data_IF_846575921617
#
_entry.id   IF_846575921617
#
_cell.length_a   1.000
_cell.length_b   1.000
_cell.length_c   1.000
_cell.angle_alpha   90.00
_cell.angle_beta   90.00
_cell.angle_gamma   90.00
#
_symmetry.space_group_name_H-M   'P 1'
#
loop_
_entity.id
_entity.type
_entity.pdbx_description
1 polymer ?
#
# COMPACT_ATOMS: atom_id res chain seq x y z
N UNK A 1 -13.94 -13.73 -14.45
CA UNK A 1 -13.59 -14.92 -13.03
C UNK A 1 -13.01 -14.21 -12.21
N UNK A 2 -13.50 -14.00 -11.05
CA UNK A 2 -12.39 -13.43 -9.82
C UNK A 2 -11.66 -14.65 -9.01
N UNK A 3 -10.22 -14.08 -8.62
CA UNK A 3 -9.37 -15.28 -7.70
C UNK A 3 -9.11 -14.50 -6.32
N UNK A 4 -9.15 -15.41 -5.50
CA UNK A 4 -8.37 -14.56 -4.57
C UNK A 4 -7.02 -15.78 -3.84
N UNK A 5 -5.96 -14.92 -3.80
CA UNK A 5 -4.63 -15.40 -3.83
C UNK A 5 -4.04 -15.63 -2.65
N UNK A 6 -4.36 -14.64 -1.89
CA UNK A 6 -3.80 -14.51 -0.37
C UNK A 6 -4.93 -13.80 0.67
N UNK A 7 -5.18 -14.00 1.70
CA UNK A 7 -6.41 -14.00 2.84
C UNK A 7 -5.98 -13.97 4.32
N UNK A 8 -5.71 -12.94 4.84
CA UNK A 8 -6.19 -13.09 6.34
C UNK A 8 -7.29 -12.56 6.87
N UNK A 9 -7.18 -12.76 8.16
CA UNK A 9 -8.62 -12.65 9.53
C UNK A 9 -7.63 -11.75 9.84
N UNK A 10 -8.39 -10.74 9.61
CA UNK A 10 -8.73 -9.81 11.50
C UNK A 10 -9.08 -10.58 12.62
N UNK A 11 -9.25 -10.78 13.42
CA UNK A 11 -9.16 -10.86 14.68
C UNK A 11 -9.29 -10.22 15.86
N UNK A 12 -8.47 -8.79 15.46
CA UNK A 12 -8.58 -7.75 16.79
C UNK A 12 -7.01 -7.94 17.81
N UNK A 13 -6.91 -8.07 18.97
CA UNK A 13 -5.55 -8.43 19.23
C UNK A 13 -5.16 -9.85 20.06
N UNK A 14 -4.57 -10.21 18.76
CA UNK A 14 -4.10 -11.52 19.28
C UNK A 14 -3.69 -12.19 20.38
N UNK A 15 -3.90 -12.91 21.48
CA UNK A 15 -2.93 -13.63 22.13
C UNK A 15 -1.51 -13.75 22.02
N UNK A 16 -1.04 -13.44 23.20
CA UNK A 16 0.71 -13.95 23.18
C UNK A 16 0.82 -15.19 22.60
N UNK A 17 1.52 -15.45 21.59
CA UNK A 17 1.94 -16.53 20.81
C UNK A 17 2.59 -16.35 19.03
N UNK A 18 2.98 -17.25 18.87
CA UNK A 18 3.36 -16.94 16.98
C UNK A 18 2.59 -16.74 16.35
N UNK A 19 1.42 -15.92 16.52
CA UNK A 19 0.96 -15.51 15.74
C UNK A 19 0.56 -13.90 15.94
N UNK A 20 1.03 -13.27 17.29
CA UNK A 20 0.64 -12.06 17.99
C UNK A 20 1.49 -11.22 16.97
N UNK A 21 1.02 -10.81 15.81
CA UNK A 21 2.06 -9.99 14.70
C UNK A 21 1.42 -8.51 14.95
N UNK A 22 2.11 -7.32 14.22
CA UNK A 22 1.23 -6.25 13.85
C UNK A 22 -0.13 -6.28 12.90
N UNK A 23 -0.90 -5.40 13.38
CA UNK A 23 -1.89 -5.75 12.59
C UNK A 23 -2.16 -4.43 11.98
N UNK A 24 -1.18 -3.25 11.65
CA UNK A 24 -0.94 -1.91 10.95
C UNK A 24 -1.38 -2.39 9.46
N UNK A 25 -1.94 -1.37 9.34
CA UNK A 25 -1.79 -1.89 7.15
C UNK A 25 -0.37 -1.59 6.46
N UNK A 26 0.47 -1.39 6.93
CA UNK A 26 1.94 -1.98 5.94
C UNK A 26 2.07 -3.13 6.47
N UNK A 27 2.26 -3.81 7.71
CA UNK A 27 2.65 -5.34 7.83
C UNK A 27 1.10 -6.34 7.07
N UNK A 28 0.19 -5.66 7.51
CA UNK A 28 -0.92 -6.62 6.92
C UNK A 28 -0.63 -7.02 5.27
N UNK A 29 -0.30 -5.58 3.97
CA UNK A 29 0.11 -5.51 2.96
C UNK A 29 0.98 -6.46 2.55
N UNK A 30 2.11 -6.52 3.09
CA UNK A 30 3.48 -6.77 3.02
C UNK A 30 3.16 -8.50 3.07
N UNK A 31 2.72 -9.31 4.24
CA UNK A 31 2.29 -10.44 4.28
C UNK A 31 1.22 -10.69 3.02
N UNK A 32 0.52 -9.87 3.09
CA UNK A 32 -0.76 -10.45 1.55
C UNK A 32 -0.08 -10.96 0.45
N UNK A 33 1.11 -9.83 -0.11
CA UNK A 33 1.42 -9.87 -1.07
C UNK A 33 2.66 -10.50 -0.96
N UNK A 34 3.14 -11.32 0.13
CA UNK A 34 4.28 -12.55 -0.27
C UNK A 34 3.98 -13.28 -1.41
N UNK A 35 3.22 -13.85 -2.02
CA UNK A 35 3.42 -14.22 -3.78
C UNK A 35 3.81 -13.73 -4.83
N UNK A 36 3.61 -12.71 -4.50
CA UNK A 36 3.62 -11.66 -5.46
C UNK A 36 4.98 -10.78 -5.94
N UNK A 37 5.66 -11.01 -4.62
CA UNK A 37 6.20 -10.25 -3.87
C UNK A 37 7.62 -10.87 -5.50
N UNK A 38 8.53 -9.59 -6.08
CA UNK A 38 9.39 -9.48 -6.96
C UNK A 38 8.71 -9.68 -8.58
N UNK A 39 7.52 -9.93 -8.63
CA UNK A 39 6.96 -9.88 -9.81
C UNK A 39 6.63 -8.59 -11.05
N UNK A 40 6.88 -7.62 -10.63
CA UNK A 40 7.04 -6.47 -11.30
C UNK A 40 5.14 -6.07 -11.46
N UNK A 41 4.27 -6.91 -10.72
CA UNK A 41 2.88 -6.75 -11.03
C UNK A 41 2.31 -5.20 -10.04
N UNK A 42 1.04 -4.55 -10.77
CA UNK A 42 0.21 -3.92 -10.22
C UNK A 42 -0.28 -4.07 -8.90
N UNK A 43 -0.29 -3.32 -7.95
CA UNK A 43 -1.60 -3.00 -7.00
C UNK A 43 -3.05 -2.24 -6.67
N UNK A 44 -3.87 -2.32 -6.56
CA UNK A 44 -4.88 -1.34 -6.58
C UNK A 44 -5.16 -1.40 -4.98
N UNK A 45 -4.68 -0.67 -4.12
CA UNK A 45 -5.46 -0.69 -2.63
C UNK A 45 -6.20 0.88 -2.53
N UNK A 46 -7.07 0.47 -1.29
CA UNK A 46 -8.01 1.47 -0.63
C UNK A 46 -6.89 2.86 -0.13
N UNK A 47 -7.37 3.68 0.65
CA UNK A 47 -7.41 4.54 1.16
C UNK A 47 -6.77 3.89 2.35
N UNK A 48 -7.22 3.20 3.05
CA UNK A 48 -6.56 2.44 4.23
C UNK A 48 -5.33 1.91 4.58
N UNK A 49 -5.11 1.19 3.49
CA UNK A 49 -3.89 0.20 3.02
C UNK A 49 -2.91 1.07 1.88
N UNK A 50 -3.35 2.82 1.56
CA UNK A 50 -2.11 3.76 0.87
C UNK A 50 -1.53 4.31 1.60
N UNK A 51 -0.18 4.21 1.30
CA UNK A 51 0.74 5.39 2.41
C UNK A 51 2.28 5.38 1.36
N UNK A 52 2.49 6.96 1.51
CA UNK A 52 3.98 6.94 1.05
C UNK A 52 4.63 5.95 1.20
N UNK A 53 5.42 5.62 2.92
CA UNK A 53 6.39 4.98 3.14
C UNK A 53 6.10 2.98 2.18
N UNK A 54 5.45 3.11 2.37
CA UNK A 54 4.49 1.58 1.84
C UNK A 54 5.13 1.23 0.42
N UNK A 55 4.18 2.55 -0.56
CA UNK A 55 4.72 2.66 -1.85
C UNK A 55 6.11 2.32 -1.89
N UNK A 56 6.90 3.21 -1.64
CA UNK A 56 8.63 2.95 -1.52
C UNK A 56 9.20 1.67 -1.03
N UNK A 57 8.94 1.06 0.22
CA UNK A 57 8.73 -0.36 0.31
C UNK A 57 8.16 -1.35 -0.79
N UNK A 58 7.20 -1.24 -1.36
CA UNK A 58 6.61 -2.19 -2.46
C UNK A 58 7.59 -1.75 -3.63
N UNK A 59 7.62 -0.62 -4.36
CA UNK A 59 9.08 -0.68 -5.33
C UNK A 59 10.57 -1.13 -4.80
N UNK A 60 11.12 -0.50 -3.98
CA UNK A 60 12.38 -1.41 -3.59
C UNK A 60 12.70 -2.34 -3.45
N UNK A 61 11.79 -2.92 -1.97
CA UNK A 61 12.04 -4.63 -1.57
C UNK A 61 11.33 -5.33 -2.25
N UNK A 62 9.76 -4.98 -2.94
CA UNK A 62 9.03 -5.86 -3.53
C UNK A 62 9.15 -6.26 -5.15
N UNK A 63 9.80 -5.10 -5.79
CA UNK A 63 9.20 -4.80 -7.52
C UNK A 63 8.33 -4.70 -7.55
N UNK A 64 7.21 -4.36 -7.21
CA UNK A 64 6.00 -4.07 -7.40
C UNK A 64 5.05 -2.69 -6.64
N UNK A 65 4.41 -2.08 -8.09
CA UNK A 65 3.70 -1.04 -8.37
C UNK A 65 2.32 -0.86 -7.75
N UNK A 66 2.04 0.61 -7.38
CA UNK A 66 0.36 0.75 -6.93
C UNK A 66 -0.25 1.78 -7.19
N UNK A 67 -1.10 1.65 -7.43
CA UNK A 67 -2.37 2.88 -7.23
C UNK A 67 -3.58 2.58 -6.25
N UNK A 68 -3.09 3.90 -5.45
CA UNK A 68 -4.08 3.91 -4.92
C UNK A 68 -4.85 5.48 -4.40
N UNK A 69 -5.93 5.55 -3.15
CA UNK A 69 -6.19 6.76 -2.69
C UNK A 69 -5.25 6.98 -1.40
N UNK A 70 -4.73 8.77 -1.43
CA UNK A 70 -4.54 9.15 -0.43
C UNK A 70 -5.27 10.34 -0.02
N UNK A 71 -5.87 10.36 1.12
CA UNK A 71 -6.30 10.85 2.15
C UNK A 71 -5.67 12.04 2.70
N UNK A 72 -6.11 13.20 2.22
CA UNK A 72 -5.44 14.91 2.62
C UNK A 72 -5.67 15.20 4.51
N UNK A 73 -4.74 14.55 5.13
CA UNK A 73 -5.44 14.72 6.90
C UNK A 73 -4.44 15.64 7.01
N UNK A 74 -3.68 16.81 6.42
CA UNK A 74 -2.76 17.43 6.81
C UNK A 74 -1.92 18.38 5.93
N UNK A 75 -2.05 18.35 4.53
CA UNK A 75 -1.12 19.24 3.94
C UNK A 75 -0.36 19.00 3.36
N UNK A 76 0.18 17.25 3.70
CA UNK A 76 1.74 17.29 3.79
C UNK A 76 1.77 16.80 2.37
N UNK A 77 0.35 16.28 1.48
CA UNK A 77 0.73 15.50 0.37
C UNK A 77 0.99 16.98 -0.82
N UNK A 78 1.57 18.46 -0.30
CA UNK A 78 1.65 18.99 -1.15
C UNK A 78 3.26 19.04 -1.76
N UNK A 79 3.85 18.45 -1.22
CA UNK A 79 5.44 18.06 -1.23
C UNK A 79 5.61 17.27 -2.72
N UNK A 80 4.36 16.18 -2.27
CA UNK A 80 4.64 15.17 -3.35
C UNK A 80 3.81 15.69 -4.98
N UNK A 81 2.72 16.57 -4.93
CA UNK A 81 2.39 16.61 -5.97
C UNK A 81 2.66 17.79 -6.71
N UNK A 82 2.65 18.02 -8.08
CA UNK A 82 3.01 18.57 -8.95
C UNK A 82 2.27 19.48 -9.58
N UNK A 83 0.59 19.04 -8.82
CA UNK A 83 -0.75 19.84 -9.13
C UNK A 83 -1.35 20.68 -8.06
N UNK A 84 -2.36 21.80 -8.43
CA UNK A 84 -2.54 22.74 -7.59
C UNK A 84 -3.65 21.83 -7.05
N UNK A 85 -4.18 21.51 -5.58
CA UNK A 85 -4.38 21.55 -4.53
C UNK A 85 -6.36 21.52 -4.83
N UNK A 86 -6.95 21.26 -6.05
CA UNK A 86 -8.20 20.85 -5.40
C UNK A 86 -9.14 19.98 -5.53
N UNK A 87 -8.32 18.37 -5.31
CA UNK A 87 -9.93 17.03 -5.12
C UNK A 87 -9.19 16.53 -3.87
N UNK A 88 -10.37 16.46 -3.62
CA UNK A 88 -10.08 15.51 -1.88
C UNK A 88 -9.64 13.86 -1.96
N UNK A 89 -9.35 13.50 -3.59
CA UNK A 89 -9.16 12.05 -3.56
C UNK A 89 -8.10 12.20 -4.90
N UNK A 90 -6.41 11.57 -4.61
CA UNK A 90 -6.05 11.89 -5.29
C UNK A 90 -5.79 10.41 -5.83
N UNK A 91 -5.13 9.95 -6.93
CA UNK A 91 -5.06 8.54 -7.77
C UNK A 91 -3.35 9.30 -7.83
N UNK A 92 -2.17 8.36 -7.16
CA UNK A 92 -1.42 8.56 -6.64
C UNK A 92 -0.57 7.56 -7.82
N UNK A 93 -0.35 7.81 -9.39
CA UNK A 93 0.44 7.17 -10.04
C UNK A 93 2.29 7.44 -9.90
N UNK A 94 2.45 6.31 -9.68
CA UNK A 94 4.13 6.43 -9.41
C UNK A 94 4.34 5.84 -10.48
N UNK A 95 4.57 6.69 -11.82
CA UNK A 95 5.26 6.00 -12.78
C UNK A 95 6.92 6.26 -12.86
N UNK A 96 7.84 5.54 -12.90
CA UNK A 96 9.35 5.92 -11.92
C UNK A 96 9.42 5.58 -13.38
N UNK A 97 9.75 7.29 -14.37
CA UNK A 97 10.44 7.14 -14.97
C UNK A 97 11.77 8.10 -14.77
N UNK A 98 13.09 7.38 -14.29
CA UNK A 98 13.88 7.81 -13.76
C UNK A 98 15.18 6.44 -13.21
N UNK A 99 15.61 5.62 -14.13
CA UNK A 99 16.93 4.96 -13.85
C UNK A 99 17.91 5.84 -15.29
#
# INVERSE_FOLDING_TARGET
>A
MYYTLSLEVYVGLQPEGPYHVKNDAKSIVIRLIAPISGTGRNITSDNWFTSFPLIQTLLDDHRLTCVGTVKNVKGNLRQYLQTPAAVPYIQVYLDIKEI
#
